data_IF_981549007566
#
_entry.id   IF_981549007566
#
_cell.length_a   1.000
_cell.length_b   1.000
_cell.length_c   1.000
_cell.angle_alpha   90.00
_cell.angle_beta   90.00
_cell.angle_gamma   90.00
#
_symmetry.space_group_name_H-M   'P 1'
#
loop_
_entity.id
_entity.type
_entity.pdbx_description
1 polymer ?
#
# COMPACT_ATOMS: atom_id res chain seq x y z
N UNK A 1 0.41 33.14 2.91
CA UNK A 1 0.74 31.84 2.40
C UNK A 1 1.64 31.46 1.94
N UNK A 2 2.83 31.98 1.73
CA UNK A 2 3.83 31.87 0.71
C UNK A 2 5.17 31.53 1.37
N UNK A 3 5.30 31.14 2.84
CA UNK A 3 6.48 30.55 3.58
C UNK A 3 5.98 28.87 3.82
N UNK A 4 5.11 28.21 3.71
CA UNK A 4 4.18 27.27 3.82
C UNK A 4 4.64 25.83 2.40
N UNK A 5 4.17 26.89 1.31
CA UNK A 5 4.97 26.18 0.02
C UNK A 5 6.51 25.85 -0.21
N UNK A 6 7.13 27.09 0.58
CA UNK A 6 8.71 26.62 0.55
C UNK A 6 8.96 25.95 1.50
N UNK A 7 8.78 25.31 2.11
CA UNK A 7 9.38 24.33 2.99
C UNK A 7 9.04 22.65 2.82
N UNK A 8 7.67 22.45 1.96
CA UNK A 8 7.40 21.35 1.49
C UNK A 8 8.31 21.44 -0.05
N UNK A 9 8.86 22.36 -0.71
CA UNK A 9 9.27 22.21 -1.79
C UNK A 9 10.73 22.17 -1.91
N UNK A 10 11.01 22.17 -0.66
CA UNK A 10 12.62 22.09 0.07
C UNK A 10 13.15 20.26 0.68
N UNK A 11 12.11 19.76 1.14
CA UNK A 11 11.83 18.40 1.42
C UNK A 11 12.05 17.76 -0.13
N UNK A 12 11.48 17.93 -1.21
CA UNK A 12 10.91 17.63 -2.04
C UNK A 12 12.18 17.51 -2.64
N UNK A 13 12.70 19.26 -3.06
CA UNK A 13 14.27 19.14 -3.73
C UNK A 13 15.49 18.50 -3.26
N UNK A 14 15.16 18.28 -1.93
CA UNK A 14 16.79 17.68 -1.43
C UNK A 14 16.51 16.22 -1.66
N UNK A 15 15.17 15.55 -1.81
CA UNK A 15 14.58 14.39 -1.61
C UNK A 15 14.90 14.04 -3.02
N UNK A 16 15.15 15.12 -4.40
CA UNK A 16 15.11 14.81 -5.40
C UNK A 16 16.83 14.00 -5.78
N UNK A 17 17.51 14.76 -4.87
CA UNK A 17 19.28 14.21 -5.14
C UNK A 17 19.86 13.08 -4.70
N UNK A 18 19.76 12.25 -5.80
CA UNK A 18 20.20 10.71 -5.17
C UNK A 18 20.81 10.39 -3.76
N UNK A 19 22.13 11.04 -3.96
CA UNK A 19 23.08 10.94 -2.76
C UNK A 19 21.98 11.66 -1.39
N UNK A 20 21.94 12.71 -1.17
CA UNK A 20 21.12 12.98 0.11
C UNK A 20 19.92 12.06 0.45
N UNK A 21 19.36 11.66 -0.91
CA UNK A 21 18.09 10.72 -0.62
C UNK A 21 19.06 8.94 0.04
N UNK A 22 20.08 9.10 -0.29
CA UNK A 22 20.56 7.36 -0.33
C UNK A 22 20.87 7.95 1.20
N UNK A 23 21.48 8.82 2.21
CA UNK A 23 22.29 9.05 3.09
C UNK A 23 21.07 9.31 4.04
N UNK A 24 19.82 9.88 3.69
CA UNK A 24 18.56 9.93 4.61
C UNK A 24 18.10 8.74 4.68
N UNK A 25 17.92 7.80 3.37
CA UNK A 25 17.15 6.16 3.62
C UNK A 25 18.24 4.99 4.93
N UNK A 26 19.39 5.54 4.24
CA UNK A 26 20.59 4.73 5.14
C UNK A 26 20.59 4.97 6.36
N UNK A 27 20.36 6.49 6.75
CA UNK A 27 20.04 6.33 8.38
C UNK A 27 18.55 6.27 9.29
N UNK A 28 17.41 6.42 8.54
CA UNK A 28 16.30 6.70 8.71
C UNK A 28 14.94 5.21 8.86
N UNK A 29 15.73 4.59 7.76
CA UNK A 29 15.04 2.80 7.34
C UNK A 29 15.05 1.87 8.39
N UNK A 30 14.46 1.32 9.08
CA UNK A 30 14.45 0.47 9.82
C UNK A 30 15.55 -0.86 9.51
N UNK A 31 16.29 -1.36 10.10
CA UNK A 31 17.69 -1.96 10.10
C UNK A 31 17.16 -3.75 9.10
N UNK A 32 16.01 -4.11 9.62
CA UNK A 32 15.25 -5.35 8.59
C UNK A 32 15.13 -4.69 7.40
N UNK A 33 14.45 -3.63 7.05
CA UNK A 33 14.21 -3.05 5.74
C UNK A 33 16.07 -2.75 5.10
N UNK A 34 16.33 -2.37 5.67
CA UNK A 34 17.73 -2.07 4.78
C UNK A 34 18.62 -3.53 4.64
N UNK A 35 18.27 -4.14 5.61
CA UNK A 35 19.15 -5.72 4.95
C UNK A 35 18.20 -6.18 3.45
N UNK A 36 17.35 -5.58 3.23
CA UNK A 36 16.58 -6.11 2.04
C UNK A 36 16.78 -5.61 1.16
N UNK A 37 16.93 -4.54 0.89
CA UNK A 37 17.23 -3.44 -0.36
C UNK A 37 18.63 -3.01 -0.75
N UNK A 38 18.91 -2.78 -1.77
CA UNK A 38 20.05 -2.05 -2.31
C UNK A 38 19.89 -0.44 -2.26
N UNK A 39 20.02 0.53 -1.95
CA UNK A 39 20.28 1.66 -1.90
C UNK A 39 21.34 2.18 -2.05
N UNK A 40 22.46 1.89 -2.93
CA UNK A 40 23.19 2.17 -3.74
C UNK A 40 23.03 2.53 -5.03
N UNK A 41 21.74 2.40 -5.45
CA UNK A 41 20.92 1.71 -6.83
C UNK A 41 19.11 2.75 -6.77
N UNK A 42 19.57 3.89 -5.94
CA UNK A 42 17.99 4.55 -5.39
C UNK A 42 18.10 4.83 -6.91
N UNK A 43 16.99 4.58 -7.32
CA UNK A 43 16.23 5.51 -8.43
C UNK A 43 15.27 6.04 -8.06
N UNK A 44 14.62 7.76 -8.49
CA UNK A 44 13.60 7.90 -8.62
C UNK A 44 12.48 7.68 -9.54
N UNK A 45 11.27 6.86 -9.17
CA UNK A 45 10.36 6.45 -10.37
C UNK A 45 9.81 7.90 -11.13
N UNK A 46 9.83 7.52 -12.61
CA UNK A 46 9.56 8.79 -12.85
C UNK A 46 8.53 8.52 -13.37
N UNK A 47 7.78 10.22 -13.30
CA UNK A 47 6.46 10.58 -13.68
C UNK A 47 5.22 10.32 -14.01
N UNK A 48 5.98 9.51 -15.55
CA UNK A 48 5.04 8.68 -16.52
C UNK A 48 4.83 7.22 -15.86
N UNK A 49 5.13 6.43 -14.99
CA UNK A 49 4.88 5.55 -14.29
C UNK A 49 3.90 5.29 -13.08
N UNK A 50 4.32 6.90 -12.61
CA UNK A 50 3.14 7.04 -11.25
C UNK A 50 1.84 8.27 -12.36
N UNK A 51 0.82 7.76 -11.81
CA UNK A 51 -0.20 8.69 -12.35
C UNK A 51 -0.44 10.25 -12.11
N UNK A 52 -0.69 10.83 -12.73
CA UNK A 52 -0.11 12.44 -12.48
C UNK A 52 -1.02 12.85 -11.42
N UNK A 53 -2.00 11.93 -10.90
CA UNK A 53 -3.08 12.25 -10.35
C UNK A 53 -2.35 11.99 -8.93
N UNK A 54 -1.64 11.10 -9.11
CA UNK A 54 -1.20 10.07 -7.66
C UNK A 54 -0.04 10.90 -7.03
N UNK A 55 0.91 12.07 -7.74
CA UNK A 55 2.01 12.60 -7.75
C UNK A 55 1.55 14.62 -6.91
N UNK A 56 0.33 14.42 -7.84
CA UNK A 56 -0.27 16.07 -8.02
C UNK A 56 -1.64 16.10 -6.63
N UNK A 57 -1.85 15.01 -6.25
CA UNK A 57 -2.67 14.91 -4.86
C UNK A 57 -2.03 14.28 -3.24
N UNK A 58 -1.26 13.63 -3.76
CA UNK A 58 -0.80 12.59 -2.88
C UNK A 58 0.11 12.58 -2.59
N UNK A 59 1.68 12.18 -3.00
CA UNK A 59 2.78 11.68 -2.39
C UNK A 59 3.99 12.65 -3.36
N UNK A 60 4.87 13.28 -2.54
CA UNK A 60 5.89 13.94 -3.17
C UNK A 60 7.18 13.19 -3.80
N UNK A 61 7.39 12.38 -3.58
CA UNK A 61 8.27 11.26 -4.10
C UNK A 61 8.43 9.84 -4.18
N UNK A 62 8.75 9.08 -4.94
CA UNK A 62 8.75 7.75 -5.15
C UNK A 62 9.62 7.43 -5.42
N UNK A 63 10.57 6.09 -4.89
CA UNK A 63 11.59 5.92 -4.84
C UNK A 63 11.60 3.83 -5.59
N UNK A 64 12.02 3.72 -6.35
CA UNK A 64 11.83 2.05 -6.81
C UNK A 64 13.44 1.38 -6.14
N UNK A 65 13.67 0.59 -5.50
CA UNK A 65 15.02 -0.10 -5.20
C UNK A 65 14.40 -1.56 -5.03
N UNK A 66 16.01 -2.15 -5.63
CA UNK A 66 15.96 -3.14 -5.70
C UNK A 66 16.30 -4.00 -4.64
N UNK A 67 15.57 -5.48 -4.63
CA UNK A 67 15.77 -5.94 -3.35
C UNK A 67 17.73 -6.67 -3.55
N UNK A 68 18.54 -6.84 -2.72
CA UNK A 68 19.26 -7.58 -2.48
C UNK A 68 19.58 -9.05 -2.96
N UNK A 69 18.19 -10.04 -2.75
CA UNK A 69 18.09 -10.69 -3.27
C UNK A 69 17.73 -10.81 -4.61
N UNK A 70 18.51 -12.14 -5.60
CA UNK A 70 18.62 -11.81 -7.29
C UNK A 70 17.22 -12.31 -7.17
N UNK A 71 16.89 -11.24 -8.42
CA UNK A 71 15.10 -11.29 -9.22
C UNK A 71 14.93 -9.83 -9.39
N UNK A 72 13.90 -9.52 -10.05
CA UNK A 72 13.00 -8.38 -10.48
C UNK A 72 12.37 -7.82 -9.60
N UNK A 73 13.11 -8.02 -8.09
CA UNK A 73 12.07 -7.76 -6.74
C UNK A 73 12.33 -6.50 -6.41
N UNK A 74 11.53 -5.68 -6.43
CA UNK A 74 11.40 -4.10 -6.43
C UNK A 74 11.00 -3.93 -4.60
N UNK A 75 11.35 -2.60 -4.12
CA UNK A 75 9.99 -1.69 -3.03
C UNK A 75 10.54 -0.76 -3.49
N UNK A 76 8.88 -0.33 -3.31
CA UNK A 76 8.66 1.02 -3.47
C UNK A 76 8.77 2.02 -2.10
N UNK A 77 9.78 3.00 -2.40
CA UNK A 77 9.90 4.06 -0.89
C UNK A 77 8.87 5.36 -1.22
N UNK A 78 7.52 5.38 -0.35
CA UNK A 78 6.67 6.60 -0.57
C UNK A 78 7.45 7.45 0.37
N UNK A 79 7.62 9.05 0.24
CA UNK A 79 7.66 10.03 0.47
C UNK A 79 6.77 11.40 0.76
N UNK A 80 6.30 11.68 1.72
CA UNK A 80 5.15 12.89 2.06
C UNK A 80 6.00 13.84 3.10
N UNK A 81 6.26 14.96 2.41
CA UNK A 81 6.43 15.94 3.15
C UNK A 81 5.62 16.62 3.68
N UNK A 82 5.19 16.83 4.89
CA UNK A 82 4.27 17.86 4.97
C UNK A 82 4.66 18.77 6.31
N UNK A 83 4.02 20.32 6.52
CA UNK A 83 4.21 21.07 7.70
C UNK A 83 3.22 21.41 8.69
N UNK A 84 2.01 20.78 8.22
CA UNK A 84 0.57 20.35 8.76
C UNK A 84 0.53 18.99 9.12
N UNK A 85 -0.22 18.81 10.80
CA UNK A 85 -0.77 17.47 10.92
C UNK A 85 -1.72 17.37 10.08
N UNK A 86 -1.93 16.04 9.19
CA UNK A 86 -3.43 15.60 8.52
C UNK A 86 -3.63 14.22 9.39
N UNK A 87 -4.41 14.29 10.04
CA UNK A 87 -4.89 13.15 10.44
C UNK A 87 -5.55 11.61 9.68
N UNK A 88 -5.51 12.18 8.21
CA UNK A 88 -6.15 11.00 7.04
C UNK A 88 -4.58 10.63 6.49
N UNK A 89 -3.53 10.84 6.86
CA UNK A 89 -2.13 10.32 6.32
C UNK A 89 -2.12 9.20 5.95
N UNK A 90 -2.51 8.46 7.12
CA UNK A 90 -2.41 7.42 7.05
C UNK A 90 -3.31 6.53 6.29
N UNK A 91 -4.69 6.50 5.76
CA UNK A 91 -5.67 6.27 4.89
C UNK A 91 -4.97 6.76 3.76
N UNK A 92 -4.31 7.62 3.74
CA UNK A 92 -3.78 8.45 1.96
C UNK A 92 -2.72 7.45 1.99
N UNK A 93 -1.98 6.71 2.44
CA UNK A 93 -0.88 6.19 2.24
C UNK A 93 -0.91 4.60 1.75
N UNK A 94 -1.83 4.45 2.26
CA UNK A 94 -2.31 2.88 1.97
C UNK A 94 -2.90 2.92 0.64
N UNK A 95 -3.59 4.17 0.22
CA UNK A 95 -4.47 4.08 -0.93
C UNK A 95 -3.25 3.99 -2.27
N UNK A 96 -1.87 5.07 -1.72
CA UNK A 96 -1.08 4.85 -2.94
C UNK A 96 -0.28 3.34 -2.78
N UNK A 97 -0.16 3.05 -1.82
CA UNK A 97 0.49 1.33 -1.66
C UNK A 97 -0.55 0.54 -2.34
N UNK A 98 -1.79 0.61 -2.37
CA UNK A 98 -2.66 -0.25 -3.33
C UNK A 98 -2.93 0.08 -4.61
N UNK A 99 -2.36 1.06 -4.74
CA UNK A 99 -2.68 1.78 -6.51
C UNK A 99 -1.35 1.39 -7.18
N UNK A 100 0.12 1.51 -6.30
CA UNK A 100 1.24 1.08 -6.62
C UNK A 100 1.09 -0.45 -6.78
N UNK A 101 0.69 -1.67 -5.71
CA UNK A 101 0.31 -2.85 -6.30
C UNK A 101 -0.53 -3.29 -7.67
N UNK A 102 -1.72 -2.23 -7.60
CA UNK A 102 -2.56 -2.28 -8.73
C UNK A 102 -1.66 -2.18 -10.26
N UNK A 103 -0.91 -1.15 -10.45
CA UNK A 103 0.16 -0.91 -11.38
C UNK A 103 0.91 -2.16 -11.86
N UNK A 104 1.63 -2.28 -10.54
CA UNK A 104 2.19 -3.85 -10.71
C UNK A 104 2.21 -5.07 -10.79
N UNK A 105 0.58 -5.40 -10.87
CA UNK A 105 0.29 -6.32 -10.92
C UNK A 105 -0.01 -6.73 -12.29
N UNK A 106 1.29 -8.32 -13.04
CA UNK A 106 1.45 -8.64 -14.18
C UNK A 106 0.51 -9.74 -13.55
N UNK A 107 0.44 -10.57 -14.90
CA UNK A 107 -0.24 -11.84 -14.64
C UNK A 107 0.21 -13.17 -13.58
N UNK A 108 -0.29 -12.84 -12.55
CA UNK A 108 0.10 -13.91 -11.14
C UNK A 108 1.55 -13.35 -10.15
N UNK A 109 2.12 -12.40 -10.77
CA UNK A 109 3.63 -11.68 -10.01
C UNK A 109 3.07 -11.46 -8.60
N UNK A 110 4.34 -11.77 -8.11
CA UNK A 110 4.39 -11.54 -6.49
C UNK A 110 4.51 -9.98 -6.65
N UNK A 111 3.23 -8.91 -5.50
CA UNK A 111 3.07 -7.58 -5.53
C UNK A 111 4.78 -7.06 -4.60
N UNK A 112 4.97 -5.71 -5.01
CA UNK A 112 6.11 -5.12 -4.55
C UNK A 112 5.85 -4.80 -2.86
N UNK A 113 6.78 -5.07 -2.46
CA UNK A 113 6.53 -4.31 -0.87
C UNK A 113 6.79 -2.64 -1.27
N UNK A 114 6.42 -2.15 -0.47
CA UNK A 114 5.97 -0.88 -0.08
C UNK A 114 6.21 -0.41 1.48
N UNK A 115 7.12 0.73 1.94
CA UNK A 115 7.69 1.11 2.54
C UNK A 115 6.88 3.31 2.82
N UNK A 116 6.34 3.47 3.65
CA UNK A 116 5.64 4.20 3.40
C UNK A 116 6.42 5.53 4.78
N UNK A 117 7.23 6.74 4.39
CA UNK A 117 7.94 7.55 5.59
C UNK A 117 6.97 9.16 5.33
N UNK A 118 6.90 9.53 5.94
CA UNK A 118 6.58 10.71 6.09
C UNK A 118 7.37 11.81 6.95
N UNK A 119 7.92 12.78 6.02
CA UNK A 119 8.72 13.44 6.61
C UNK A 119 7.79 15.00 7.27
N UNK A 120 7.95 14.86 8.38
CA UNK A 120 7.10 16.35 9.29
C UNK A 120 8.27 17.45 10.14
N UNK A 121 7.91 18.45 9.69
CA UNK A 121 8.41 19.48 10.02
C UNK A 121 7.49 20.68 10.15
N UNK A 122 6.69 20.37 10.97
CA UNK A 122 4.92 21.22 11.54
C UNK A 122 5.84 22.01 12.80
N UNK A 123 5.01 22.86 13.16
CA UNK A 123 4.90 23.55 14.31
C UNK A 123 4.76 22.76 15.84
N UNK A 124 3.57 21.78 15.31
CA UNK A 124 2.82 21.06 16.11
C UNK A 124 3.48 19.74 16.32
N UNK A 125 3.67 19.14 17.78
CA UNK A 125 3.64 17.49 17.83
C UNK A 125 2.93 17.09 16.90
N UNK A 126 3.66 16.24 15.86
CA UNK A 126 2.73 15.08 15.62
C UNK A 126 1.98 14.41 16.33
N UNK A 127 0.69 14.27 15.62
CA UNK A 127 -0.48 13.89 16.87
C UNK A 127 -1.47 12.93 16.14
N UNK A 128 -1.04 12.68 14.85
CA UNK A 128 -2.03 12.18 13.42
C UNK A 128 -1.76 10.35 14.10
N UNK A 129 -2.52 9.39 13.50
CA UNK A 129 -2.69 7.85 13.59
C UNK A 129 -1.54 7.78 12.33
N UNK A 130 -0.54 6.85 13.06
CA UNK A 130 0.76 6.13 12.09
C UNK A 130 0.36 5.44 11.14
N UNK A 131 -0.76 4.61 11.42
CA UNK A 131 -0.82 3.19 10.59
C UNK A 131 -2.82 3.34 10.35
N UNK A 132 -3.11 2.48 9.13
CA UNK A 132 -4.50 2.36 9.22
C UNK A 132 -5.25 2.15 10.22
N UNK A 133 -4.86 0.76 10.85
CA UNK A 133 -5.62 0.47 11.90
C UNK A 133 -6.05 1.38 13.36
N UNK A 134 -5.09 2.17 13.16
CA UNK A 134 -5.28 3.24 14.21
C UNK A 134 -6.53 4.49 13.87
N UNK A 135 -6.86 4.49 12.53
CA UNK A 135 -8.13 5.20 12.00
C UNK A 135 -9.41 4.76 12.39
N UNK A 136 -9.57 3.62 12.94
CA UNK A 136 -10.99 2.65 13.51
C UNK A 136 -11.05 3.08 14.80
N UNK A 137 -12.27 2.83 15.16
CA UNK A 137 -12.87 2.96 16.48
C UNK A 137 -11.85 1.65 16.81
N UNK A 138 -11.99 0.73 16.62
CA UNK A 138 -11.40 -0.60 17.31
C UNK A 138 -10.16 -1.12 16.71
N UNK A 139 -8.72 -0.51 16.67
CA UNK A 139 -7.75 -0.95 15.94
C UNK A 139 -7.21 -2.05 16.01
N UNK A 140 -7.39 -2.99 17.07
CA UNK A 140 -7.08 -4.21 17.16
C UNK A 140 -7.99 -4.99 16.28
N UNK A 141 -9.37 -5.07 16.55
CA UNK A 141 -10.17 -5.89 15.25
C UNK A 141 -10.24 -5.87 14.15
N UNK A 142 -9.90 -3.83 13.97
CA UNK A 142 -9.82 -3.94 12.90
C UNK A 142 -8.45 -4.54 11.66
N UNK A 143 -7.21 -4.70 12.98
CA UNK A 143 -6.33 -4.97 12.28
C UNK A 143 -6.19 -6.37 11.85
N UNK A 144 -6.66 -6.87 12.88
CA UNK A 144 -7.07 -8.49 13.03
C UNK A 144 -7.88 -9.09 11.58
N UNK A 145 -9.18 -8.44 11.18
CA UNK A 145 -10.21 -8.47 10.16
C UNK A 145 -9.53 -8.56 9.03
N UNK A 146 -8.70 -7.25 9.03
CA UNK A 146 -8.37 -6.94 7.48
C UNK A 146 -6.87 -8.04 7.05
N UNK A 147 -5.97 -7.94 7.97
CA UNK A 147 -4.79 -8.93 7.57
C UNK A 147 -4.98 -10.26 7.78
N UNK A 148 -6.07 -10.88 8.15
CA UNK A 148 -6.46 -11.90 8.35
C UNK A 148 -6.63 -12.95 6.69
N UNK A 149 -6.74 -13.98 6.58
CA UNK A 149 -7.12 -14.99 5.26
C UNK A 149 -8.77 -14.03 5.09
N UNK A 150 -9.47 -13.90 3.94
CA UNK A 150 -10.51 -13.53 3.56
C UNK A 150 -11.52 -14.84 3.84
N UNK A 151 -12.98 -14.38 4.28
CA UNK A 151 -13.71 -15.82 4.38
C UNK A 151 -13.87 -16.42 3.09
N UNK A 152 -13.73 -17.32 2.78
CA UNK A 152 -13.85 -18.10 1.61
C UNK A 152 -15.12 -18.84 1.64
N UNK A 153 -16.36 -18.68 1.43
CA UNK A 153 -17.32 -19.48 1.08
C UNK A 153 -17.38 -20.89 -0.17
N UNK A 154 -16.66 -21.53 -0.31
CA UNK A 154 -16.36 -21.95 -1.60
C UNK A 154 -17.67 -23.24 -1.63
N UNK A 155 -18.64 -22.49 -2.29
CA UNK A 155 -20.02 -23.62 -2.52
C UNK A 155 -19.66 -24.82 -3.54
N UNK A 156 -18.94 -24.46 -4.16
CA UNK A 156 -18.77 -26.09 -5.18
C UNK A 156 -18.00 -27.02 -4.30
N UNK A 157 -16.98 -27.21 -3.41
CA UNK A 157 -16.43 -27.72 -2.55
C UNK A 157 -17.53 -28.26 -1.67
N UNK A 158 -18.34 -27.75 -1.49
CA UNK A 158 -19.79 -27.89 -0.69
C UNK A 158 -20.26 -29.17 -1.09
N UNK A 159 -20.67 -30.12 -0.23
CA UNK A 159 -21.57 -31.72 -0.68
C UNK A 159 -23.13 -31.31 -0.30
N UNK A 160 -24.21 -31.58 -1.41
CA UNK A 160 -25.29 -31.33 -0.89
C UNK A 160 -26.08 -31.16 0.60
N UNK A 161 -25.48 -31.98 1.31
CA UNK A 161 -25.64 -32.35 3.08
C UNK A 161 -25.11 -31.41 3.57
N UNK A 162 -24.08 -30.23 3.46
CA UNK A 162 -23.37 -29.37 4.17
C UNK A 162 -24.50 -28.01 3.68
N UNK A 163 -25.17 -28.15 2.77
CA UNK A 163 -25.70 -27.44 1.86
C UNK A 163 -27.20 -27.11 3.18
N UNK A 164 -27.61 -28.08 3.80
CA UNK A 164 -28.71 -28.23 4.60
C UNK A 164 -28.73 -27.42 5.85
N UNK A 165 -28.99 -26.04 5.72
CA UNK A 165 -29.10 -25.44 7.64
C UNK A 165 -30.15 -24.66 7.65
N UNK A 166 -30.14 -23.25 6.15
CA UNK A 166 -31.48 -22.31 6.52
C UNK A 166 -32.11 -21.99 5.34
N UNK A 167 -33.47 -22.58 5.07
CA UNK A 167 -33.81 -22.46 3.94
C UNK A 167 -33.77 -21.27 3.01
N UNK A 168 -33.34 -20.28 2.95
CA UNK A 168 -33.18 -18.97 2.46
C UNK A 168 -31.51 -19.03 2.13
N UNK A 169 -30.38 -19.26 2.06
CA UNK A 169 -29.34 -19.29 2.11
C UNK A 169 -29.10 -20.45 1.05
N UNK A 170 -29.67 -21.80 1.52
CA UNK A 170 -29.71 -23.23 0.73
C UNK A 170 -30.09 -22.71 -1.03
N UNK A 171 -31.16 -21.73 -1.13
CA UNK A 171 -31.85 -21.64 -2.05
C UNK A 171 -30.58 -20.60 -3.00
N UNK A 172 -30.18 -19.63 -2.36
CA UNK A 172 -28.83 -19.34 -3.24
C UNK A 172 -28.17 -20.01 -4.26
N UNK A 173 -27.60 -21.00 -2.65
CA UNK A 173 -26.69 -21.60 -2.98
C UNK A 173 -26.83 -22.68 -4.14
N UNK A 174 -27.69 -23.09 -4.70
CA UNK A 174 -28.42 -24.23 -5.05
C UNK A 174 -28.51 -23.68 -6.91
N UNK A 175 -28.93 -22.10 -6.70
CA UNK A 175 -28.49 -21.07 -7.74
C UNK A 175 -27.80 -21.14 -8.47
N UNK A 176 -26.19 -20.40 -7.70
CA UNK A 176 -25.18 -20.26 -7.78
C UNK A 176 -24.54 -21.71 -8.49
N UNK A 177 -25.00 -22.80 -8.04
CA UNK A 177 -24.26 -24.28 -8.26
C UNK A 177 -24.68 -24.39 -9.76
N UNK A 178 -26.07 -24.39 -9.72
CA UNK A 178 -27.03 -24.72 -11.01
C UNK A 178 -26.29 -24.10 -12.79
N UNK A 179 -26.42 -22.71 -12.12
CA UNK A 179 -25.78 -21.77 -13.66
C UNK A 179 -24.32 -21.97 -13.95
N UNK A 180 -23.63 -22.44 -12.99
CA UNK A 180 -21.86 -22.92 -13.38
C UNK A 180 -21.96 -24.17 -14.29
N UNK A 181 -22.67 -25.21 -13.53
CA UNK A 181 -23.15 -26.37 -14.75
C UNK A 181 -23.55 -26.57 -15.75
N UNK A 182 -24.09 -25.54 -16.12
CA UNK A 182 -24.48 -25.17 -17.33
C UNK A 182 -23.65 -24.59 -18.27
N UNK A 183 -22.73 -23.69 -18.05
CA UNK A 183 -21.68 -22.80 -18.47
C UNK A 183 -20.78 -23.61 -18.76
N UNK A 184 -20.53 -24.92 -18.12
CA UNK A 184 -19.73 -26.52 -18.56
C UNK A 184 -19.90 -26.92 -19.24
N UNK A 185 -20.99 -26.86 -19.90
CA UNK A 185 -21.49 -27.92 -20.73
C UNK A 185 -22.00 -27.33 -21.92
N UNK A 186 -21.40 -25.94 -22.61
CA UNK A 186 -21.52 -25.51 -23.88
C UNK A 186 -19.91 -25.16 -24.09
#
# INVERSE_FOLDING_TARGET
MTKQLKHDSLAKTIMSDPVAAQEFLEYYLPSDFKSLIDLSQIKVEQESYIEESLKKKYSDIVYKVATKKHGNAFIYILIEAQSTVDYWTALRLWRYTLLLCERHKKEKAKLPLVYNLVIYNGKKVYNAPRNLWNLFTDSMIAKQLMTSDYQLVDLQSMSNDEIVRKKHIDTVIRIKKRNNNFIKKM
#
